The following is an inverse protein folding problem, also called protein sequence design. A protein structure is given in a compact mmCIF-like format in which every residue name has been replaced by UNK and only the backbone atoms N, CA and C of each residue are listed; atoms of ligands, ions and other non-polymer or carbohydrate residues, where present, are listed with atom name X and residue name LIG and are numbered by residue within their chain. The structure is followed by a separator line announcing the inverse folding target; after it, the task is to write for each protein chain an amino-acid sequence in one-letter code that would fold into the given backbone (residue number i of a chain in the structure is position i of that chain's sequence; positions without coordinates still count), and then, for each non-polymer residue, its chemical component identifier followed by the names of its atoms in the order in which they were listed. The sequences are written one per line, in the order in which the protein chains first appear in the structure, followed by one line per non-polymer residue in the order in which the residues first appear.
data_IF_893317911212
#
_entry.id   IF_893317911212
#
_cell.length_a   1.000
_cell.length_b   1.000
_cell.length_c   1.000
_cell.angle_alpha   90.00
_cell.angle_beta   90.00
_cell.angle_gamma   90.00
#
_symmetry.space_group_name_H-M   'P 1'
#
loop_
_entity.id
_entity.type
_entity.pdbx_description
1 polymer ?
#
# COMPACT_ATOMS: atom_id res chain seq x y z
N UNK A 1 -20.87 -20.50 -3.06
CA UNK A 1 -20.34 -19.80 -1.63
C UNK A 1 -18.96 -20.10 -2.86
N UNK A 2 -18.14 -19.30 -2.49
CA UNK A 2 -16.93 -19.58 -2.99
C UNK A 2 -15.46 -19.29 -1.67
N UNK A 3 -14.98 -19.92 -1.00
CA UNK A 3 -13.86 -19.91 -0.37
C UNK A 3 -13.23 -19.14 -0.85
N UNK A 4 -12.59 -17.82 -0.12
CA UNK A 4 -11.41 -16.83 -0.10
C UNK A 4 -10.19 -17.60 0.59
N UNK A 5 -9.19 -17.64 0.06
CA UNK A 5 -7.85 -18.22 0.32
C UNK A 5 -7.13 -16.85 0.71
N UNK A 6 -6.89 -16.70 1.82
CA UNK A 6 -5.67 -15.85 2.20
C UNK A 6 -3.54 -16.70 1.99
N UNK A 7 -3.43 -15.87 1.43
CA UNK A 7 -1.95 -16.06 1.19
C UNK A 7 -1.25 -15.07 2.09
N UNK A 8 -0.52 -15.75 2.94
CA UNK A 8 0.47 -15.34 4.09
C UNK A 8 1.99 -15.51 3.76
N UNK A 9 2.78 -14.18 3.15
CA UNK A 9 4.02 -14.64 2.78
C UNK A 9 4.55 -13.51 4.02
N UNK A 10 5.41 -14.27 4.51
CA UNK A 10 6.69 -14.27 5.77
C UNK A 10 8.07 -14.45 5.13
N UNK A 11 8.21 -13.08 4.84
CA UNK A 11 9.64 -12.79 4.58
C UNK A 11 10.15 -12.38 5.69
N UNK A 12 11.11 -13.71 6.97
CA UNK A 12 12.01 -13.21 7.76
C UNK A 12 13.29 -12.44 7.16
N UNK A 13 13.20 -11.04 7.68
CA UNK A 13 14.67 -10.00 8.08
C UNK A 13 15.36 -11.00 8.64
N UNK A 14 16.39 -11.51 8.23
CA UNK A 14 17.15 -11.71 9.10
C UNK A 14 18.32 -10.92 9.44
N UNK A 15 18.68 -10.21 10.09
CA UNK A 15 19.62 -9.27 10.13
C UNK A 15 19.68 -7.82 9.75
N UNK A 16 19.20 -6.64 10.44
CA UNK A 16 19.06 -5.32 9.19
C UNK A 16 20.20 -4.35 9.94
N UNK A 17 21.27 -4.58 10.38
CA UNK A 17 22.93 -3.83 10.68
C UNK A 17 23.54 -3.48 10.37
N UNK A 18 24.09 -4.44 8.76
CA UNK A 18 25.28 -4.36 8.76
C UNK A 18 25.02 -3.86 6.77
N UNK A 19 24.23 -3.97 6.00
CA UNK A 19 24.35 -3.31 4.73
C UNK A 19 23.53 -2.52 3.91
N UNK A 20 22.72 -2.13 5.05
CA UNK A 20 22.03 -0.53 4.16
C UNK A 20 22.30 0.80 4.38
N UNK A 21 23.54 1.19 4.38
CA UNK A 21 23.98 2.17 4.71
C UNK A 21 24.98 2.85 3.13
N UNK A 22 24.83 2.12 2.23
CA UNK A 22 25.68 2.21 0.84
C UNK A 22 24.89 2.72 -0.62
N UNK A 23 23.66 2.61 -0.87
CA UNK A 23 23.18 2.74 -1.87
C UNK A 23 21.91 3.72 -1.79
N UNK A 24 21.83 4.27 -1.03
CA UNK A 24 20.58 5.21 -0.91
C UNK A 24 21.40 6.87 -1.43
N UNK A 25 22.94 6.80 -1.57
CA UNK A 25 23.37 8.06 -2.09
C UNK A 25 23.70 8.24 -3.93
N UNK A 26 23.17 7.19 -4.29
CA UNK A 26 23.34 7.13 -5.59
C UNK A 26 21.73 7.32 -6.49
N UNK A 27 20.89 7.05 -6.03
CA UNK A 27 19.37 7.29 -6.36
C UNK A 27 19.37 9.05 -6.95
N UNK A 28 19.97 9.94 -5.97
CA UNK A 28 19.44 11.43 -6.59
C UNK A 28 20.73 11.79 -8.12
N UNK A 29 21.92 10.50 -8.62
CA UNK A 29 22.62 10.89 -9.57
C UNK A 29 22.02 10.44 -10.86
N UNK A 30 21.16 9.69 -10.57
CA UNK A 30 20.85 8.68 -12.14
C UNK A 30 19.39 9.71 -12.58
N UNK A 31 18.73 9.94 -12.09
CA UNK A 31 17.08 10.58 -12.82
C UNK A 31 17.69 12.37 -12.22
N UNK A 32 17.69 13.14 -12.94
CA UNK A 32 17.47 15.00 -12.43
C UNK A 32 15.91 15.10 -12.07
N UNK A 33 15.23 14.07 -10.83
CA UNK A 33 13.83 14.29 -10.65
C UNK A 33 13.99 14.92 -9.31
N UNK A 34 13.02 15.68 -9.29
CA UNK A 34 12.96 16.54 -7.74
C UNK A 34 11.59 15.65 -6.51
N UNK A 35 11.83 15.94 -5.32
CA UNK A 35 10.94 14.86 -4.29
C UNK A 35 9.59 15.32 -5.22
N UNK A 36 9.17 16.49 -5.35
CA UNK A 36 7.56 16.62 -5.91
C UNK A 36 6.97 15.49 -7.00
N UNK A 37 8.34 15.18 -8.17
CA UNK A 37 7.60 14.59 -9.30
C UNK A 37 8.30 13.04 -8.50
N UNK A 38 8.65 12.78 -7.92
CA UNK A 38 8.75 11.00 -7.05
C UNK A 38 7.51 11.02 -6.09
N UNK A 39 7.07 12.49 -5.61
CA UNK A 39 6.32 11.83 -4.80
C UNK A 39 4.48 12.18 -6.10
N UNK A 40 4.93 12.74 -6.68
CA UNK A 40 3.74 12.52 -7.81
C UNK A 40 3.56 11.61 -8.72
N UNK A 41 4.82 10.54 -9.14
CA UNK A 41 4.67 9.74 -9.87
C UNK A 41 4.43 8.24 -8.94
N UNK A 42 4.53 8.42 -7.65
CA UNK A 42 4.34 7.41 -6.36
C UNK A 42 3.18 7.70 -6.69
N UNK A 43 1.99 8.81 -6.28
CA UNK A 43 0.50 8.98 -6.40
C UNK A 43 -0.22 8.21 -7.29
N UNK A 44 0.17 8.31 -8.80
CA UNK A 44 -0.21 8.17 -9.69
C UNK A 44 -0.22 6.47 -9.64
N UNK A 45 0.84 5.66 -9.52
CA UNK A 45 1.10 4.55 -9.08
C UNK A 45 0.39 4.07 -8.20
N UNK A 46 0.15 4.76 -7.30
CA UNK A 46 -0.67 3.70 -6.18
C UNK A 46 -1.82 3.87 -6.65
N UNK A 47 -2.70 5.03 -7.20
CA UNK A 47 -3.79 5.21 -7.63
C UNK A 47 -4.26 4.14 -8.68
N UNK A 48 -3.04 3.86 -10.00
CA UNK A 48 -3.16 3.09 -10.76
C UNK A 48 -3.76 1.68 -10.22
N UNK A 49 -2.87 1.37 -9.16
CA UNK A 49 -2.43 0.04 -8.45
C UNK A 49 -3.88 -0.56 -8.07
N UNK A 50 -4.16 0.64 -6.96
CA UNK A 50 -6.06 0.71 -6.14
C UNK A 50 -6.93 0.10 -7.33
N UNK A 51 -7.09 0.94 -8.29
CA UNK A 51 -7.98 0.96 -9.06
C UNK A 51 -8.08 -0.67 -10.05
N UNK A 52 -6.32 -0.91 -10.15
CA UNK A 52 -6.79 -2.88 -10.30
C UNK A 52 -7.06 -3.65 -9.60
N UNK A 53 -6.91 -3.28 -8.12
CA UNK A 53 -7.39 -4.50 -7.06
C UNK A 53 -8.78 -4.03 -7.02
N UNK A 54 -9.37 -3.03 -7.21
CA UNK A 54 -11.22 -3.01 -7.16
C UNK A 54 -11.31 -2.88 -8.58
N UNK A 55 -10.96 -3.04 -9.59
CA UNK A 55 -11.88 -3.69 -10.34
C UNK A 55 -11.42 -5.79 -10.84
N UNK A 56 -10.48 -5.85 -9.65
CA UNK A 56 -10.71 -7.38 -9.53
C UNK A 56 -11.65 -8.07 -8.41
N UNK A 57 -12.62 -6.63 -7.76
CA UNK A 57 -13.20 -7.18 -6.98
C UNK A 57 -12.23 -7.55 -5.43
N UNK A 58 -11.27 -6.70 -5.22
CA UNK A 58 -10.27 -6.64 -3.74
C UNK A 58 -10.51 -5.45 -3.14
N UNK A 59 -11.22 -5.13 -2.12
CA UNK A 59 -10.83 -4.40 -1.29
C UNK A 59 -9.41 -3.82 -0.69
N UNK A 60 -9.10 -2.29 -0.78
CA UNK A 60 -7.93 -1.56 -0.16
C UNK A 60 -8.37 -1.25 1.14
N UNK A 61 -7.02 -1.17 1.88
CA UNK A 61 -7.29 -0.79 2.94
C UNK A 61 -5.88 0.28 3.50
N UNK A 62 -6.59 1.46 3.75
CA UNK A 62 -5.97 2.79 4.23
C UNK A 62 -5.82 3.34 5.65
N UNK A 63 -4.99 4.28 6.41
CA UNK A 63 -5.02 4.79 7.44
C UNK A 63 -5.22 6.39 7.31
N UNK A 64 -6.09 6.91 7.79
CA UNK A 64 -6.27 8.41 7.58
C UNK A 64 -6.22 8.84 9.01
N UNK A 65 -5.64 9.97 9.37
CA UNK A 65 -6.08 10.56 10.81
C UNK A 65 -5.89 9.88 11.96
N UNK A 66 -4.89 8.84 11.83
CA UNK A 66 -4.69 7.24 13.20
C UNK A 66 -5.94 6.48 12.81
N UNK A 67 -7.03 6.68 11.95
CA UNK A 67 -8.14 5.82 11.72
C UNK A 67 -8.26 5.21 10.71
N UNK A 68 -8.39 3.56 10.75
CA UNK A 68 -8.21 2.68 9.27
C UNK A 68 -9.94 2.59 8.67
N UNK A 69 -9.39 2.47 7.38
CA UNK A 69 -10.56 2.75 6.29
C UNK A 69 -10.27 1.56 5.68
N UNK A 70 -11.35 0.92 4.85
CA UNK A 70 -11.69 -0.82 4.46
C UNK A 70 -11.98 0.36 3.13
N UNK A 71 -11.77 0.55 1.74
CA UNK A 71 -12.28 0.55 0.77
C UNK A 71 -12.47 0.09 -0.12
N UNK A 72 -14.33 -0.77 -0.32
CA UNK A 72 -14.97 -1.58 -1.04
C UNK A 72 -14.40 -1.52 -2.32
N UNK A 73 -14.41 -2.19 -3.29
CA UNK A 73 -14.40 -1.95 -4.76
C UNK A 73 -15.27 -1.16 -5.77
N UNK A 74 -16.24 -1.11 -4.76
CA UNK A 74 -17.56 -0.04 -5.51
C UNK A 74 -17.38 0.84 -5.12
N UNK A 75 -15.92 1.32 -4.64
CA UNK A 75 -15.35 2.81 -3.63
C UNK A 75 -16.05 3.35 -2.90
N UNK A 76 -17.08 2.53 -2.12
CA UNK A 76 -17.32 2.58 -0.56
C UNK A 76 -15.90 2.48 0.26
N UNK A 77 -16.31 3.71 1.43
CA UNK A 77 -15.73 3.80 2.34
C UNK A 77 -15.75 3.27 3.64
N UNK A 78 -15.05 1.86 4.48
CA UNK A 78 -16.05 2.12 5.59
C UNK A 78 -15.03 1.99 6.79
N UNK A 79 -15.18 2.40 8.33
CA UNK A 79 -14.13 2.41 9.27
C UNK A 79 -13.80 1.40 9.72
N UNK A 80 -12.57 0.31 9.87
CA UNK A 80 -12.56 -0.79 9.86
C UNK A 80 -13.11 -1.15 11.80
N UNK A 81 -13.01 0.15 12.67
CA UNK A 81 -14.05 0.15 13.58
C UNK A 81 -14.90 0.12 13.69
N UNK A 82 -15.99 0.80 12.91
CA UNK A 82 -17.31 0.30 12.39
C UNK A 82 -17.79 -1.03 11.87
N UNK A 83 -16.37 -1.37 11.20
CA UNK A 83 -17.38 -3.14 10.35
C UNK A 83 -17.09 -3.94 11.21
N UNK A 84 -15.95 -3.95 12.30
CA UNK A 84 -15.52 -4.68 13.71
C UNK A 84 -16.87 -4.79 14.69
N UNK A 85 -17.65 -3.73 14.54
CA UNK A 85 -18.85 -3.40 15.70
C UNK A 85 -19.74 -4.04 15.00
N UNK A 86 -20.11 -4.92 13.88
CA UNK A 86 -21.20 -5.26 13.09
C UNK A 86 -20.86 -6.91 13.22
N UNK A 87 -20.20 -7.33 14.07
CA UNK A 87 -20.09 -8.42 13.89
C UNK A 87 -21.21 -9.57 15.34
#
# INVERSE_FOLDING_TARGET
MQDYKTIHNYTALSDPKSTVKQEVSEIDSFFDITDEEISTLAKEATKAAVKDLHDRGISTYGMRDGIMYETKPNGEKVSVSDAASQS
#
